data_IF_289517822920
#
_entry.id   IF_289517822920
#
_cell.length_a   1.000
_cell.length_b   1.000
_cell.length_c   1.000
_cell.angle_alpha   90.00
_cell.angle_beta   90.00
_cell.angle_gamma   90.00
#
_symmetry.space_group_name_H-M   'P 1'
#
loop_
_entity.id
_entity.type
_entity.pdbx_description
1 polymer ?
#
# COMPACT_ATOMS: atom_id res chain seq x y z
N UNK A 1 -9.36 24.11 28.46
CA UNK A 1 -8.27 24.06 27.55
C UNK A 1 -6.74 23.12 28.37
N UNK A 2 -6.74 23.91 29.58
CA UNK A 2 -5.72 23.28 30.54
C UNK A 2 -5.70 21.84 30.60
N UNK A 3 -6.41 20.94 30.10
CA UNK A 3 -7.24 19.39 30.34
C UNK A 3 -6.15 18.17 29.51
N UNK A 4 -6.30 18.74 28.36
CA UNK A 4 -6.00 18.06 27.47
C UNK A 4 -4.36 17.92 27.33
N UNK A 5 -3.75 19.10 26.96
CA UNK A 5 -2.79 19.10 26.69
C UNK A 5 -1.99 18.84 27.78
N UNK A 6 -2.04 18.96 29.32
CA UNK A 6 -1.30 18.92 30.33
C UNK A 6 -1.07 17.18 30.36
N UNK A 7 -2.06 16.58 30.03
CA UNK A 7 -2.44 15.00 29.51
C UNK A 7 -1.45 14.17 28.68
N UNK A 8 -1.49 14.91 27.56
CA UNK A 8 -0.64 14.45 26.12
C UNK A 8 0.65 14.28 26.32
N UNK A 9 1.62 15.96 26.83
CA UNK A 9 2.57 16.37 26.46
C UNK A 9 3.59 15.51 27.30
N UNK A 10 2.91 14.69 28.48
CA UNK A 10 4.13 13.93 29.17
C UNK A 10 4.06 12.60 28.36
N UNK A 11 3.08 12.01 28.02
CA UNK A 11 2.95 11.13 27.25
C UNK A 11 3.87 10.90 26.51
N UNK A 12 3.89 11.66 25.40
CA UNK A 12 4.97 12.06 23.76
C UNK A 12 6.01 12.38 24.53
N UNK A 13 6.33 12.92 25.40
CA UNK A 13 7.77 13.05 26.14
C UNK A 13 8.47 11.88 26.69
N UNK A 14 7.39 10.92 27.56
CA UNK A 14 8.02 10.01 27.86
C UNK A 14 8.44 8.57 26.74
N UNK A 15 7.30 8.82 25.48
CA UNK A 15 7.71 7.88 24.51
C UNK A 15 8.70 8.19 23.59
N UNK A 16 9.09 9.66 23.83
CA UNK A 16 10.64 9.86 23.09
C UNK A 16 11.44 9.50 24.02
N UNK A 17 11.82 9.66 24.58
CA UNK A 17 12.55 9.45 25.89
C UNK A 17 12.60 7.91 25.75
N UNK A 18 11.84 7.58 25.65
CA UNK A 18 12.23 5.41 25.39
C UNK A 18 12.79 5.40 23.91
N UNK A 19 12.40 5.78 22.94
CA UNK A 19 12.54 5.76 22.09
C UNK A 19 14.23 6.12 21.61
N UNK A 20 14.93 7.06 22.39
CA UNK A 20 15.85 8.12 22.47
C UNK A 20 16.79 7.35 23.25
N UNK A 21 16.34 6.62 24.08
CA UNK A 21 17.09 5.52 24.98
C UNK A 21 17.30 4.53 24.45
N UNK A 22 16.05 3.83 23.82
CA UNK A 22 16.74 2.54 22.75
C UNK A 22 17.73 2.81 21.56
N UNK A 23 17.51 3.71 20.64
CA UNK A 23 18.36 4.28 19.45
C UNK A 23 20.19 4.38 20.21
N UNK A 24 19.88 5.14 21.36
CA UNK A 24 21.40 5.24 22.21
C UNK A 24 22.20 3.86 22.52
N UNK A 25 21.40 2.64 22.77
CA UNK A 25 21.67 1.49 23.13
C UNK A 25 21.83 0.99 22.02
N UNK A 26 20.93 0.89 20.55
CA UNK A 26 21.39 0.30 19.68
C UNK A 26 22.59 0.57 18.85
N UNK A 27 22.53 2.03 18.70
CA UNK A 27 23.95 2.14 18.06
C UNK A 27 25.48 2.39 18.70
N UNK A 28 24.78 1.99 19.73
CA UNK A 28 26.30 1.75 20.65
C UNK A 28 26.90 -0.35 20.43
N UNK A 29 25.79 -0.42 20.21
CA UNK A 29 26.03 -2.36 20.30
C UNK A 29 26.15 -2.46 18.50
N UNK A 30 25.65 -1.79 17.64
CA UNK A 30 25.94 -1.75 16.35
C UNK A 30 27.70 -0.99 15.83
N UNK A 31 27.60 -0.12 16.76
CA UNK A 31 29.37 0.34 16.49
C UNK A 31 30.14 -0.96 17.26
N UNK A 32 29.91 -1.57 18.11
CA UNK A 32 30.43 -2.63 18.87
C UNK A 32 30.92 -3.73 17.83
N UNK A 33 29.70 -3.96 16.88
CA UNK A 33 29.70 -5.19 16.02
C UNK A 33 30.42 -4.60 14.96
N UNK A 34 30.47 -3.46 14.53
CA UNK A 34 31.23 -3.33 13.49
C UNK A 34 32.41 -3.12 13.91
N UNK A 35 33.15 -2.72 14.67
CA UNK A 35 34.57 -2.90 14.99
C UNK A 35 35.10 -4.61 15.27
N UNK A 36 34.10 -5.05 15.73
CA UNK A 36 34.48 -6.79 15.89
C UNK A 36 34.58 -7.58 14.63
N UNK A 37 33.62 -7.15 13.54
CA UNK A 37 33.65 -7.47 12.09
C UNK A 37 34.68 -6.75 11.42
N UNK A 38 34.88 -5.68 11.47
CA UNK A 38 35.89 -5.46 10.54
C UNK A 38 37.44 -5.74 11.30
N UNK A 39 37.41 -6.11 12.57
CA UNK A 39 38.91 -7.11 13.03
C UNK A 39 39.20 -8.47 12.57
N UNK A 40 37.41 -9.34 12.72
CA UNK A 40 37.35 -10.82 12.01
C UNK A 40 37.98 -10.99 10.68
N UNK A 41 37.55 -10.01 9.85
CA UNK A 41 37.67 -9.96 8.31
C UNK A 41 38.95 -9.47 8.01
N UNK A 42 39.93 -8.88 9.05
CA UNK A 42 41.40 -8.83 9.09
C UNK A 42 42.46 -9.59 9.15
N UNK A 43 41.56 -10.53 9.90
CA UNK A 43 42.11 -12.02 10.75
C UNK A 43 42.35 -12.57 10.02
N UNK A 44 43.74 -13.52 9.42
CA UNK A 44 43.86 -14.82 8.93
C UNK A 44 42.46 -15.77 9.23
N UNK A 45 41.94 -15.78 10.14
CA UNK A 45 40.55 -16.91 10.55
C UNK A 45 39.66 -16.82 9.41
N UNK A 46 39.38 -15.74 8.20
CA UNK A 46 38.39 -16.18 6.82
C UNK A 46 39.08 -17.52 6.34
N UNK A 47 40.26 -18.39 6.44
CA UNK A 47 40.52 -19.45 5.98
C UNK A 47 39.62 -20.41 6.48
N UNK A 48 39.07 -20.19 7.63
CA UNK A 48 37.55 -21.71 7.96
C UNK A 48 36.66 -21.19 7.75
N UNK A 49 35.84 -22.09 7.09
CA UNK A 49 34.39 -22.02 6.42
C UNK A 49 33.22 -21.97 7.40
N UNK A 50 33.60 -22.35 8.48
CA UNK A 50 32.80 -22.14 9.96
C UNK A 50 32.41 -20.70 10.12
N UNK A 51 33.73 -20.00 10.42
CA UNK A 51 34.11 -18.37 10.78
C UNK A 51 33.47 -17.98 9.57
N UNK A 52 33.72 -17.90 8.45
CA UNK A 52 33.15 -17.33 7.17
C UNK A 52 31.12 -17.66 6.98
N UNK A 53 30.71 -18.83 7.57
CA UNK A 53 29.04 -18.82 7.37
C UNK A 53 28.78 -17.82 8.70
N UNK A 54 29.43 -17.75 10.11
CA UNK A 54 29.48 -17.09 11.21
C UNK A 54 29.33 -15.80 10.99
N UNK A 55 30.77 -15.12 10.02
CA UNK A 55 30.61 -13.57 9.65
C UNK A 55 29.51 -13.11 9.02
N UNK A 56 28.77 -13.96 7.71
CA UNK A 56 28.03 -13.81 6.95
C UNK A 56 26.40 -13.68 7.62
N UNK A 57 26.24 -14.77 8.58
CA UNK A 57 24.90 -14.26 10.08
C UNK A 57 25.41 -12.76 10.60
N UNK A 58 26.17 -12.66 10.90
CA UNK A 58 26.57 -11.31 12.12
C UNK A 58 26.39 -9.83 11.00
N UNK A 59 26.80 -10.34 9.85
CA UNK A 59 26.44 -9.27 8.67
C UNK A 59 24.81 -9.06 8.30
N UNK A 60 24.03 -10.15 8.19
CA UNK A 60 22.45 -10.09 8.03
C UNK A 60 21.87 -9.45 9.59
N UNK A 61 22.63 -9.49 10.64
CA UNK A 61 22.23 -8.96 11.83
C UNK A 61 22.05 -7.70 11.77
N UNK A 62 23.28 -7.34 11.36
CA UNK A 62 24.03 -5.56 11.59
C UNK A 62 23.11 -5.12 10.37
N UNK A 63 22.96 -5.27 9.28
CA UNK A 63 22.17 -5.16 8.17
C UNK A 63 20.27 -4.81 8.94
N UNK A 64 19.81 -5.94 9.67
CA UNK A 64 18.70 -6.10 10.14
C UNK A 64 18.97 -4.86 11.25
N UNK A 65 20.01 -4.42 12.27
CA UNK A 65 19.75 -3.33 12.87
C UNK A 65 20.35 -1.92 12.35
N UNK A 66 21.03 -1.55 11.30
CA UNK A 66 20.48 -0.86 10.78
C UNK A 66 19.44 0.17 10.10
N UNK A 67 18.78 -1.25 9.79
CA UNK A 67 17.18 -1.11 8.96
C UNK A 67 15.89 -0.68 10.54
N UNK A 68 16.36 -1.56 11.53
CA UNK A 68 15.47 -0.69 12.98
C UNK A 68 16.19 0.53 13.14
N UNK A 69 17.33 0.80 13.21
CA UNK A 69 17.76 2.60 14.04
C UNK A 69 17.09 3.58 12.48
N UNK A 70 17.06 3.03 11.16
CA UNK A 70 16.21 3.73 9.81
C UNK A 70 14.71 4.01 10.37
N UNK A 71 14.29 3.12 10.73
CA UNK A 71 12.59 2.95 11.24
C UNK A 71 12.85 3.71 12.52
N UNK A 72 13.50 3.93 13.47
CA UNK A 72 13.31 4.63 14.65
C UNK A 72 13.31 5.97 14.36
N UNK A 73 14.05 6.61 13.52
CA UNK A 73 14.17 8.01 13.20
C UNK A 73 13.16 8.11 12.29
N UNK A 74 12.79 7.63 11.10
CA UNK A 74 11.37 7.78 11.13
C UNK A 74 10.11 7.76 11.46
N UNK A 75 9.94 7.28 13.01
CA UNK A 75 9.21 7.41 13.68
C UNK A 75 9.40 8.32 14.90
N UNK A 76 10.80 8.93 15.16
CA UNK A 76 10.80 10.55 16.04
C UNK A 76 10.73 11.40 14.46
N UNK A 77 10.75 11.29 13.62
CA UNK A 77 10.40 12.33 12.33
C UNK A 77 8.96 12.72 12.88
N UNK A 78 8.10 11.28 12.41
CA UNK A 78 6.33 11.04 12.21
C UNK A 78 6.19 11.88 14.05
N UNK A 79 6.73 11.79 15.15
CA UNK A 79 6.57 12.90 16.47
C UNK A 79 6.75 13.84 16.41
N UNK A 80 7.26 14.59 15.49
CA UNK A 80 7.88 15.70 15.74
C UNK A 80 7.16 16.37 14.74
N UNK A 81 5.96 15.50 13.43
CA UNK A 81 5.34 16.38 12.97
C UNK A 81 3.72 16.04 13.59
N UNK A 82 3.80 15.39 14.61
CA UNK A 82 2.36 15.32 15.03
C UNK A 82 2.28 16.06 16.26
N UNK A 83 3.56 16.90 16.93
CA UNK A 83 3.70 17.78 17.93
C UNK A 83 3.63 19.35 17.65
N UNK A 84 3.97 18.95 15.97
CA UNK A 84 4.24 20.09 15.27
C UNK A 84 2.50 21.29 15.30
N UNK A 85 1.56 20.34 14.84
CA UNK A 85 0.00 19.80 14.03
C UNK A 85 -0.36 20.74 15.46
N UNK A 86 -0.25 19.58 16.81
CA UNK A 86 -0.60 19.75 17.62
C UNK A 86 -0.71 21.63 18.32
N UNK A 87 0.89 21.88 18.34
CA UNK A 87 1.22 23.04 18.17
C UNK A 87 0.27 24.26 17.19
N UNK A 88 0.42 24.06 16.32
CA UNK A 88 -1.14 24.76 15.50
C UNK A 88 -2.44 24.79 15.83
N UNK A 89 -2.97 23.53 16.53
CA UNK A 89 -4.41 23.34 16.79
C UNK A 89 -4.48 24.56 18.09
N UNK A 90 -3.41 24.29 18.88
CA UNK A 90 -3.37 25.05 20.39
C UNK A 90 -3.83 26.59 19.48
N UNK A 91 -2.52 26.68 18.60
CA UNK A 91 -2.81 28.47 18.32
C UNK A 91 -3.71 29.08 17.74
N UNK A 92 -4.55 28.07 16.95
CA UNK A 92 -5.77 28.54 16.40
C UNK A 92 -6.96 28.41 17.50
N UNK A 93 -6.61 27.46 17.97
CA UNK A 93 -7.69 27.36 19.84
C UNK A 93 -7.76 28.57 20.79
N UNK A 94 -6.14 29.48 20.96
CA UNK A 94 -6.35 30.38 21.99
C UNK A 94 -7.01 31.36 21.24
N UNK A 95 -6.71 31.65 19.65
CA UNK A 95 -7.41 32.58 18.47
C UNK A 95 -8.88 32.88 18.73
N UNK A 96 -9.51 31.89 18.85
CA UNK A 96 -10.88 31.39 18.74
C UNK A 96 -11.34 31.97 20.18
N UNK A 97 -10.88 31.72 21.60
CA UNK A 97 -10.96 32.08 22.70
C UNK A 97 -10.86 33.63 22.62
N UNK A 98 -10.00 34.24 22.16
CA UNK A 98 -9.87 35.81 21.99
C UNK A 98 -10.49 36.79 21.83
N UNK A 99 -11.49 35.93 20.24
CA UNK A 99 -12.91 36.42 19.47
C UNK A 99 -14.28 36.05 20.25
N UNK A 100 -14.08 35.80 21.38
CA UNK A 100 -15.59 36.19 22.19
C UNK A 100 -15.62 37.03 23.26
N UNK A 101 -14.30 37.49 23.11
CA UNK A 101 -13.88 38.53 24.30
C UNK A 101 -13.91 40.35 23.59
N UNK A 102 -14.05 40.35 22.52
CA UNK A 102 -14.05 42.07 21.90
C UNK A 102 -15.15 42.45 21.65
N UNK A 103 -16.61 41.76 21.83
CA UNK A 103 -18.10 42.42 22.12
C UNK A 103 -18.09 42.73 23.16
N UNK A 104 -17.19 44.20 23.40
CA UNK A 104 -17.80 45.07 24.84
C UNK A 104 -18.48 46.11 24.06
N UNK A 105 -19.62 47.04 24.90
CA UNK A 105 -20.07 48.04 24.89
C UNK A 105 -19.63 49.14 23.84
N UNK A 106 -20.73 49.70 23.37
CA UNK A 106 -20.45 50.78 22.54
C UNK A 106 -21.90 51.29 21.98
N UNK A 107 -23.02 52.44 22.91
CA UNK A 107 -23.63 53.25 22.49
C UNK A 107 -25.22 53.27 21.48
N UNK A 108 -26.19 53.80 21.62
CA UNK A 108 -27.26 54.46 21.19
C UNK A 108 -27.40 55.28 19.77
N UNK A 109 -28.06 54.84 19.11
CA UNK A 109 -29.10 56.07 18.54
C UNK A 109 -30.36 55.20 17.73
N UNK A 110 -31.14 56.39 18.13
CA UNK A 110 -32.53 56.11 17.45
C UNK A 110 -32.68 55.88 15.58
N UNK A 111 -33.67 55.47 15.34
CA UNK A 111 -34.81 55.14 14.40
C UNK A 111 -35.87 54.55 13.80
N UNK A 112 -36.94 54.94 14.39
CA UNK A 112 -38.29 53.94 14.03
C UNK A 112 -38.93 54.28 12.75
N UNK A 113 -39.70 53.43 11.94
CA UNK A 113 -41.02 52.69 12.33
C UNK A 113 -41.20 51.37 11.78
N UNK A 114 -42.66 51.17 11.89
CA UNK A 114 -44.12 51.16 12.41
C UNK A 114 -45.14 49.45 12.66
N UNK A 115 -45.75 49.93 13.14
CA UNK A 115 -46.63 49.20 13.95
C UNK A 115 -47.56 48.33 13.42
N UNK A 116 -48.05 46.66 13.59
CA UNK A 116 -49.51 46.21 13.85
C UNK A 116 -49.25 45.14 14.35
N UNK A 117 -50.79 45.15 15.00
CA UNK A 117 -50.81 44.39 16.28
C UNK A 117 -52.24 42.92 16.16
N UNK A 118 -51.74 42.33 17.09
CA UNK A 118 -52.94 41.22 18.03
C UNK A 118 -54.16 40.88 17.11
N UNK A 119 -54.00 39.45 16.47
CA UNK A 119 -55.11 38.74 16.81
C UNK A 119 -54.57 36.84 16.48
N UNK A 120 -54.91 35.83 17.25
CA UNK A 120 -55.81 35.70 19.10
C UNK A 120 -55.42 34.39 19.73
N UNK A 121 -55.02 34.28 20.83
CA UNK A 121 -55.01 33.29 21.48
C UNK A 121 -56.11 32.80 21.65
N UNK A 122 -56.25 31.50 21.80
CA UNK A 122 -56.48 29.93 22.18
C UNK A 122 -56.91 28.87 21.62
N UNK A 123 -56.12 27.92 21.16
CA UNK A 123 -56.81 26.75 21.64
C UNK A 123 -56.09 25.62 21.83
N UNK A 124 -55.66 24.88 23.31
CA UNK A 124 -54.79 23.87 23.61
C UNK A 124 -55.37 22.53 23.24
N UNK A 125 -54.08 21.55 23.31
CA UNK A 125 -54.06 20.32 23.38
C UNK A 125 -55.19 19.19 22.70
N UNK A 126 -54.88 18.78 21.73
CA UNK A 126 -54.69 17.72 21.35
C UNK A 126 -54.28 17.24 19.87
N UNK A 127 -53.83 16.06 19.63
CA UNK A 127 -53.39 15.05 18.98
C UNK A 127 -51.68 15.71 17.78
N UNK A 128 -50.16 14.99 18.20
CA UNK A 128 -49.91 13.92 17.52
C UNK A 128 -48.32 13.63 18.25
N UNK A 129 -48.72 12.52 19.84
CA UNK A 129 -48.19 11.61 19.92
C UNK A 129 -48.01 10.53 18.96
N UNK A 130 -47.35 10.75 18.11
CA UNK A 130 -46.82 9.76 17.19
C UNK A 130 -45.42 9.59 16.68
N UNK A 131 -44.63 9.96 17.01
CA UNK A 131 -42.49 9.54 16.71
C UNK A 131 -41.83 9.43 17.85
N UNK A 132 -41.99 8.55 18.71
CA UNK A 132 -40.59 7.72 19.69
C UNK A 132 -41.16 6.46 19.97
N UNK A 133 -40.08 5.80 20.08
CA UNK A 133 -40.24 4.55 20.71
C UNK A 133 -40.51 3.33 19.55
N UNK A 134 -39.75 2.07 19.83
CA UNK A 134 -37.88 2.06 19.98
C UNK A 134 -36.65 1.51 19.55
N UNK A 135 -35.40 2.08 18.96
CA UNK A 135 -34.64 1.92 19.02
C UNK A 135 -34.35 0.41 19.08
N UNK A 136 -34.67 -0.25 20.21
CA UNK A 136 -34.59 -2.06 20.94
C UNK A 136 -34.91 -2.64 20.80
N UNK A 137 -35.83 -2.99 19.21
CA UNK A 137 -36.81 -3.74 18.59
C UNK A 137 -35.79 -3.91 17.26
N UNK A 138 -35.10 -3.66 16.70
CA UNK A 138 -34.46 -3.82 15.53
C UNK A 138 -33.05 -4.69 15.41
N UNK A 139 -32.18 -4.23 17.07
CA UNK A 139 -30.58 -4.84 17.53
C UNK A 139 -31.41 -6.71 17.46
N UNK A 140 -32.21 -6.98 18.43
CA UNK A 140 -33.15 -8.27 18.68
C UNK A 140 -33.46 -9.20 17.39
N UNK A 141 -33.89 -8.46 17.01
CA UNK A 141 -34.57 -9.12 15.49
C UNK A 141 -32.91 -9.68 14.78
N UNK A 142 -32.30 -8.60 14.39
CA UNK A 142 -30.62 -8.88 14.06
C UNK A 142 -29.92 -10.10 14.43
N UNK A 143 -29.66 -9.97 16.22
CA UNK A 143 -29.70 -11.44 16.98
C UNK A 143 -30.12 -12.50 16.69
N UNK A 144 -32.06 -12.45 16.77
CA UNK A 144 -32.28 -13.93 16.02
C UNK A 144 -32.14 -14.47 14.85
N UNK A 145 -31.77 -13.42 13.58
CA UNK A 145 -31.37 -13.70 12.38
C UNK A 145 -30.27 -14.46 12.52
N UNK A 146 -28.97 -13.65 13.77
CA UNK A 146 -27.51 -14.20 13.27
C UNK A 146 -27.62 -15.58 13.99
N UNK A 147 -28.34 -16.12 14.62
CA UNK A 147 -28.78 -16.92 15.20
C UNK A 147 -29.41 -18.58 14.41
N UNK A 148 -29.99 -17.98 13.70
CA UNK A 148 -30.64 -18.91 12.53
C UNK A 148 -29.85 -19.30 11.07
N UNK A 149 -29.07 -18.44 10.87
CA UNK A 149 -28.12 -18.91 10.18
C UNK A 149 -26.78 -19.51 10.74
N UNK A 150 -26.60 -20.84 10.62
CA UNK A 150 -25.21 -21.42 11.25
C UNK A 150 -24.40 -20.64 10.16
N UNK A 151 -23.26 -20.59 11.10
CA UNK A 151 -22.11 -19.86 10.53
C UNK A 151 -21.48 -20.51 9.51
N UNK A 152 -21.87 -20.45 8.48
CA UNK A 152 -21.53 -21.10 7.08
C UNK A 152 -19.71 -20.63 7.38
N UNK A 153 -19.21 -22.14 8.03
CA UNK A 153 -17.69 -22.42 7.71
C UNK A 153 -16.93 -22.22 6.84
N UNK A 154 -16.71 -20.77 6.94
CA UNK A 154 -16.31 -20.35 5.08
C UNK A 154 -14.87 -21.11 5.50
N UNK A 155 -15.03 -21.92 3.90
CA UNK A 155 -13.96 -23.05 3.49
C UNK A 155 -12.83 -21.55 3.36
N UNK A 156 -12.24 -21.23 4.26
CA UNK A 156 -11.33 -20.50 4.19
C UNK A 156 -10.26 -20.75 2.67
N UNK A 157 -10.75 -20.08 1.84
CA UNK A 157 -9.90 -20.63 -0.05
C UNK A 157 -8.68 -20.83 0.43
N UNK A 158 -7.53 -21.63 0.53
CA UNK A 158 -6.29 -21.31 0.63
C UNK A 158 -5.78 -20.89 -0.82
N UNK A 159 -5.81 -19.80 -0.90
CA UNK A 159 -5.01 -19.34 -2.25
C UNK A 159 -4.53 -17.86 -1.52
N UNK A 160 -3.50 -17.63 -2.05
CA UNK A 160 -2.79 -16.45 -1.79
C UNK A 160 -3.05 -15.89 -3.12
N UNK A 161 -3.90 -14.57 -2.84
CA UNK A 161 -4.04 -13.12 -4.05
C UNK A 161 -2.46 -12.51 -3.83
N UNK A 162 -1.72 -12.69 -4.91
CA UNK A 162 0.04 -11.51 -5.31
C UNK A 162 -0.69 -11.15 -6.49
N UNK A 163 -0.12 -9.53 -6.21
CA UNK A 163 -0.41 -8.78 -6.82
C UNK A 163 0.99 -8.03 -7.39
N UNK A 164 1.22 -7.73 -8.19
CA UNK A 164 2.63 -7.52 -9.05
C UNK A 164 2.29 -6.29 -9.95
N UNK A 165 3.07 -5.53 -9.26
CA UNK A 165 2.96 -3.94 -9.67
C UNK A 165 4.74 -3.94 -10.23
N UNK A 166 4.29 -3.93 -11.45
CA UNK A 166 5.92 -3.53 -12.53
C UNK A 166 6.23 -2.36 -13.90
N UNK A 167 7.31 -2.86 -14.11
CA UNK A 167 7.17 -2.10 -14.97
C UNK A 167 7.69 -2.69 -16.18
N UNK A 168 7.34 -2.85 -17.37
CA UNK A 168 8.06 -2.95 -18.91
C UNK A 168 9.76 -3.29 -19.13
N UNK A 169 10.49 -2.09 -18.63
CA UNK A 169 12.05 -1.67 -18.90
C UNK A 169 12.54 -1.79 -17.69
N UNK A 170 11.49 -1.81 -16.53
CA UNK A 170 12.42 -1.88 -15.15
C UNK A 170 13.42 -3.48 -14.98
N UNK A 171 14.75 -3.46 -14.82
CA UNK A 171 15.22 -4.56 -14.72
C UNK A 171 14.88 -5.86 -13.84
N UNK A 172 14.94 -4.97 -12.38
CA UNK A 172 14.60 -5.82 -11.39
C UNK A 172 12.70 -6.42 -11.11
N UNK A 173 12.39 -5.64 -12.22
CA UNK A 173 10.82 -6.23 -12.41
C UNK A 173 11.07 -7.18 -13.08
N UNK A 174 11.75 -7.38 -14.74
CA UNK A 174 11.89 -8.34 -15.51
C UNK A 174 12.56 -9.57 -14.56
N UNK A 175 13.47 -9.36 -13.84
CA UNK A 175 14.05 -10.46 -12.87
C UNK A 175 13.24 -10.73 -11.55
N UNK A 176 12.28 -10.57 -11.40
CA UNK A 176 11.39 -10.94 -10.30
C UNK A 176 10.70 -11.94 -11.22
N UNK A 177 9.96 -11.57 -12.33
CA UNK A 177 9.14 -12.10 -12.67
C UNK A 177 9.84 -13.49 -13.60
N UNK A 178 10.98 -13.10 -14.04
CA UNK A 178 11.34 -14.40 -14.76
C UNK A 178 12.73 -15.31 -14.02
N UNK A 179 13.21 -14.76 -13.03
CA UNK A 179 14.05 -15.69 -12.02
C UNK A 179 12.73 -16.00 -10.83
N UNK A 180 11.67 -15.83 -10.39
CA UNK A 180 11.28 -15.88 -8.81
C UNK A 180 10.30 -16.45 -9.04
N UNK A 181 9.12 -15.23 -10.06
CA UNK A 181 7.35 -15.72 -9.73
C UNK A 181 7.52 -16.95 -10.74
N UNK A 182 7.96 -16.95 -12.10
CA UNK A 182 7.29 -17.59 -13.13
C UNK A 182 8.14 -18.85 -12.42
N UNK A 183 9.53 -19.19 -12.19
CA UNK A 183 9.36 -20.84 -12.13
C UNK A 183 8.65 -21.52 -10.97
N UNK A 184 8.04 -20.50 -9.92
CA UNK A 184 7.76 -20.75 -8.69
C UNK A 184 6.33 -21.12 -8.73
N UNK A 185 5.36 -20.95 -9.89
CA UNK A 185 4.05 -20.97 -10.13
C UNK A 185 4.18 -22.57 -10.50
N UNK A 186 4.61 -23.38 -10.72
CA UNK A 186 4.23 -24.42 -11.19
C UNK A 186 4.17 -25.60 -9.67
N UNK A 187 5.11 -24.73 -8.66
CA UNK A 187 5.26 -25.54 -7.24
C UNK A 187 3.59 -25.63 -6.94
N UNK A 188 2.97 -24.25 -6.69
CA UNK A 188 2.03 -23.79 -5.80
C UNK A 188 1.03 -22.83 -6.27
N UNK A 189 0.65 -23.47 -7.95
CA UNK A 189 -0.09 -22.59 -8.61
C UNK A 189 -1.61 -22.56 -8.18
N UNK A 190 -1.89 -24.20 -7.61
CA UNK A 190 -3.33 -24.30 -7.28
C UNK A 190 -3.87 -23.57 -5.85
N UNK A 191 -2.66 -22.70 -5.20
CA UNK A 191 -2.84 -21.97 -4.25
C UNK A 191 -2.54 -20.55 -4.58
N UNK A 192 -2.45 -20.49 -5.79
CA UNK A 192 -2.47 -18.27 -6.21
C UNK A 192 -3.19 -18.42 -6.59
N UNK A 193 -3.39 -16.88 -6.44
CA UNK A 193 -4.58 -15.97 -7.88
C UNK A 193 -3.54 -14.81 -8.07
N UNK A 194 -2.53 -14.56 -9.01
CA UNK A 194 -1.61 -13.97 -10.01
C UNK A 194 -3.02 -12.41 -10.11
N UNK A 195 -2.81 -11.40 -10.28
CA UNK A 195 -3.01 -10.37 -10.42
C UNK A 195 -1.64 -8.87 -11.31
N UNK A 196 -1.46 -9.21 -12.21
CA UNK A 196 -0.55 -8.09 -12.59
C UNK A 196 -0.93 -6.74 -12.87
N UNK A 197 -0.21 -5.43 -12.74
CA UNK A 197 -0.30 -4.21 -12.63
C UNK A 197 1.31 -3.97 -13.46
N UNK A 198 1.30 -3.89 -14.97
CA UNK A 198 1.93 -3.33 -16.05
C UNK A 198 2.14 -1.21 -15.87
N UNK A 199 2.36 -0.60 -14.95
CA UNK A 199 2.38 0.50 -14.58
C UNK A 199 3.52 1.54 -14.06
N UNK A 200 3.80 0.72 -12.81
CA UNK A 200 4.95 0.84 -12.24
C UNK A 200 4.89 2.49 -11.60
N UNK A 201 5.80 3.21 -11.66
CA UNK A 201 6.10 4.55 -11.51
C UNK A 201 6.35 5.47 -12.50
N UNK A 202 5.02 5.06 -13.71
CA UNK A 202 4.63 5.97 -14.87
C UNK A 202 3.84 7.06 -13.89
N UNK A 203 3.49 8.32 -14.97
CA UNK A 203 2.55 8.96 -14.73
C UNK A 203 1.51 9.09 -16.03
N UNK A 204 -0.18 9.39 -15.68
CA UNK A 204 -0.73 9.86 -17.12
C UNK A 204 -1.98 10.97 -16.57
N UNK A 205 -2.23 11.51 -17.41
CA UNK A 205 -3.10 13.00 -18.04
C UNK A 205 -3.56 13.11 -18.89
N UNK A 206 -4.73 13.78 -18.93
CA UNK A 206 -5.40 14.61 -19.96
C UNK A 206 -5.15 15.47 -20.89
N UNK A 207 -4.77 15.47 -22.36
CA UNK A 207 -4.50 16.56 -22.54
C UNK A 207 -5.77 16.32 -24.23
N UNK A 208 -6.27 17.21 -24.41
CA UNK A 208 -7.61 17.69 -25.46
C UNK A 208 -8.42 15.75 -25.00
N UNK A 209 -8.80 15.57 -24.22
CA UNK A 209 -9.75 14.44 -23.91
C UNK A 209 -8.89 12.85 -24.20
N UNK A 210 -7.50 13.03 -24.42
CA UNK A 210 -6.70 12.02 -24.73
C UNK A 210 -5.40 11.80 -23.75
N UNK A 211 -5.52 10.60 -23.10
CA UNK A 211 -4.46 10.00 -22.31
C UNK A 211 -3.03 10.38 -22.78
N UNK A 212 -2.30 10.80 -22.20
CA UNK A 212 -0.52 10.74 -21.68
C UNK A 212 -0.03 10.17 -20.94
N UNK A 213 0.64 9.78 -21.61
CA UNK A 213 1.97 8.85 -20.23
C UNK A 213 3.51 9.47 -20.34
N UNK A 214 3.95 9.40 -19.10
CA UNK A 214 5.87 9.45 -19.08
C UNK A 214 5.55 8.70 -18.11
N UNK A 215 6.76 7.84 -18.77
CA UNK A 215 7.40 6.37 -18.09
C UNK A 215 8.66 6.94 -17.88
N UNK A 216 9.21 5.75 -16.90
CA UNK A 216 10.56 6.23 -16.08
C UNK A 216 12.06 6.05 -17.05
N UNK A 217 11.39 4.99 -17.86
CA UNK A 217 12.45 4.48 -19.25
C UNK A 217 11.80 4.83 -20.68
N UNK A 218 11.25 5.88 -20.28
CA UNK A 218 11.09 6.74 -22.13
C UNK A 218 9.51 6.19 -22.37
N UNK A 219 9.20 6.45 -23.47
CA UNK A 219 8.06 5.98 -24.14
C UNK A 219 8.03 4.44 -24.29
N UNK A 220 8.93 3.64 -24.63
CA UNK A 220 8.96 2.74 -25.20
C UNK A 220 8.77 1.53 -23.90
N UNK A 221 8.91 2.06 -22.69
CA UNK A 221 8.23 1.21 -21.52
C UNK A 221 7.01 1.66 -21.49
N UNK A 222 6.74 2.66 -21.69
CA UNK A 222 5.05 3.11 -21.48
C UNK A 222 4.47 2.25 -22.64
N UNK A 223 4.73 1.86 -24.27
CA UNK A 223 4.52 1.19 -24.76
C UNK A 223 4.41 -0.94 -24.83
N UNK A 224 5.77 -0.80 -23.77
CA UNK A 224 5.64 -1.87 -23.15
C UNK A 224 4.63 -2.68 -22.32
N UNK A 225 4.02 -1.78 -21.58
CA UNK A 225 3.17 -1.68 -20.14
C UNK A 225 2.11 -1.63 -20.93
N UNK A 226 1.69 -0.88 -22.21
CA UNK A 226 0.53 -1.09 -23.11
C UNK A 226 0.13 -2.62 -23.63
N UNK A 227 1.32 -2.96 -24.34
CA UNK A 227 1.44 -4.21 -24.67
C UNK A 227 0.96 -5.53 -23.75
N UNK A 228 1.46 -5.58 -22.82
CA UNK A 228 0.94 -6.25 -21.43
C UNK A 228 -0.54 -5.95 -20.86
N UNK A 229 -0.75 -5.01 -20.81
CA UNK A 229 -2.10 -4.73 -20.24
C UNK A 229 -3.05 -5.01 -21.24
N UNK A 230 -3.00 -5.11 -22.82
CA UNK A 230 -3.84 -5.25 -23.55
C UNK A 230 -4.15 -6.72 -23.34
N UNK A 231 -3.06 -7.57 -23.59
CA UNK A 231 -2.56 -8.80 -23.61
C UNK A 231 -3.45 -8.81 -21.90
N UNK A 232 -3.17 -9.13 -20.81
CA UNK A 232 -3.58 -9.43 -19.75
C UNK A 232 -5.45 -8.84 -19.55
N UNK A 233 -5.76 -7.86 -20.57
CA UNK A 233 -6.89 -7.56 -19.93
C UNK A 233 -8.10 -8.68 -20.94
N UNK A 234 -7.46 -9.63 -21.80
CA UNK A 234 -8.43 -10.83 -22.20
C UNK A 234 -8.78 -11.82 -21.17
N UNK A 235 -9.80 -12.61 -21.63
CA UNK A 235 -10.47 -13.83 -20.82
C UNK A 235 -9.35 -14.79 -20.61
N UNK A 236 -8.30 -14.69 -20.24
CA UNK A 236 -7.16 -16.41 -20.36
C UNK A 236 -7.14 -16.83 -18.64
N UNK A 237 -6.61 -17.71 -18.71
CA UNK A 237 -6.51 -18.89 -17.34
C UNK A 237 -5.07 -17.91 -16.77
N UNK A 238 -4.92 -17.98 -15.59
CA UNK A 238 -3.74 -17.15 -15.22
C UNK A 238 -2.33 -18.12 -15.14
N UNK A 239 -2.52 -19.40 -16.07
CA UNK A 239 -0.97 -19.98 -16.49
C UNK A 239 -0.72 -19.44 -17.52
N UNK A 240 -1.24 -19.12 -18.69
CA UNK A 240 -1.71 -18.28 -19.74
C UNK A 240 -0.92 -16.82 -19.83
N UNK A 241 -1.60 -15.85 -18.63
CA UNK A 241 -1.18 -14.87 -18.57
C UNK A 241 -0.06 -14.66 -18.07
N UNK A 242 0.49 -15.54 -16.69
CA UNK A 242 1.95 -15.66 -16.20
C UNK A 242 2.86 -16.08 -17.42
N UNK A 243 2.66 -16.77 -18.20
CA UNK A 243 3.79 -17.77 -19.84
C UNK A 243 3.62 -16.35 -20.39
N UNK A 244 2.29 -15.21 -20.76
CA UNK A 244 3.10 -14.08 -21.54
C UNK A 244 3.74 -13.30 -21.16
N UNK A 245 3.18 -12.90 -19.58
CA UNK A 245 4.18 -11.79 -18.92
C UNK A 245 5.69 -12.10 -19.15
N UNK A 246 5.69 -13.55 -18.61
CA UNK A 246 7.01 -13.69 -18.57
C UNK A 246 8.06 -14.02 -19.65
N UNK A 247 7.22 -14.61 -21.09
CA UNK A 247 7.74 -14.07 -22.19
C UNK A 247 8.14 -12.72 -22.35
N UNK A 248 7.28 -11.43 -22.67
CA UNK A 248 7.44 -10.25 -22.37
C UNK A 248 8.62 -10.12 -21.46
N UNK A 249 8.77 -9.93 -20.85
CA UNK A 249 9.91 -10.05 -19.55
C UNK A 249 10.91 -10.28 -19.92
N UNK A 250 11.27 -11.26 -20.37
CA UNK A 250 12.45 -12.07 -21.23
C UNK A 250 12.90 -11.19 -22.54
N UNK A 251 12.18 -10.81 -22.96
CA UNK A 251 12.15 -9.94 -24.20
C UNK A 251 13.39 -9.03 -24.24
N UNK A 252 14.40 -9.03 -25.63
CA UNK A 252 15.38 -7.99 -25.02
C UNK A 252 15.01 -6.46 -25.09
N UNK A 253 13.46 -6.14 -25.67
CA UNK A 253 12.89 -5.46 -26.25
C UNK A 253 11.55 -5.97 -25.93
N UNK A 254 10.96 -5.49 -24.97
CA UNK A 254 9.43 -5.64 -24.23
C UNK A 254 8.20 -4.78 -25.13
N UNK A 255 9.03 -3.49 -25.58
CA UNK A 255 7.95 -2.60 -26.27
C UNK A 255 8.13 -3.14 -27.95
N UNK A 256 9.01 -3.58 -28.22
CA UNK A 256 8.79 -4.15 -29.77
C UNK A 256 7.73 -5.00 -30.37
N UNK A 257 7.01 -4.81 -31.47
CA UNK A 257 6.27 -5.93 -31.91
C UNK A 257 6.98 -7.32 -32.27
N UNK A 258 7.75 -7.71 -32.34
CA UNK A 258 8.67 -8.65 -32.17
C UNK A 258 8.52 -9.45 -30.50
N UNK A 259 8.49 -8.72 -29.98
CA UNK A 259 7.93 -9.50 -28.89
C UNK A 259 6.76 -9.62 -28.66
N UNK A 260 5.56 -8.48 -29.64
CA UNK A 260 4.10 -8.90 -28.88
C UNK A 260 4.08 -10.44 -29.90
N UNK A 261 4.86 -10.56 -30.70
CA UNK A 261 4.23 -11.38 -32.53
C UNK A 261 5.09 -13.00 -31.57
N UNK A 262 6.04 -12.49 -30.90
CA UNK A 262 6.99 -13.54 -30.06
C UNK A 262 5.57 -14.59 -28.95
N UNK A 263 5.25 -13.79 -27.99
CA UNK A 263 4.24 -14.26 -26.87
C UNK A 263 3.22 -13.69 -26.89
N UNK A 264 2.34 -13.24 -27.69
CA UNK A 264 0.98 -13.34 -28.07
C UNK A 264 0.25 -15.04 -27.65
N UNK A 265 0.70 -15.77 -28.80
CA UNK A 265 0.66 -17.01 -28.54
C UNK A 265 0.77 -17.76 -27.48
N UNK A 266 1.25 -17.29 -26.39
CA UNK A 266 1.10 -17.90 -25.22
C UNK A 266 -0.30 -17.82 -24.59
N UNK A 267 -1.12 -16.82 -24.83
CA UNK A 267 -2.66 -16.31 -24.51
C UNK A 267 -3.46 -17.15 -25.76
N UNK A 268 -3.14 -17.69 -26.64
CA UNK A 268 -4.07 -18.30 -27.34
C UNK A 268 -4.89 -17.35 -28.28
N UNK A 269 -4.53 -16.17 -28.35
CA UNK A 269 -4.79 -14.81 -29.08
C UNK A 269 -4.56 -14.41 -30.37
N UNK A 270 -4.54 -13.90 -31.13
CA UNK A 270 -4.39 -13.37 -32.49
C UNK A 270 -3.37 -11.68 -32.11
N UNK A 271 -1.99 -12.22 -32.50
CA UNK A 271 -1.44 -10.42 -32.63
C UNK A 271 -1.95 -9.15 -32.45
N UNK A 272 -2.84 -9.16 -33.72
CA UNK A 272 -3.19 -7.88 -33.69
C UNK A 272 -4.05 -7.25 -32.63
N UNK A 273 -4.96 -8.49 -31.90
CA UNK A 273 -5.48 -8.15 -30.75
C UNK A 273 -4.48 -7.33 -29.37
N UNK A 274 -3.63 -7.43 -29.68
CA UNK A 274 -2.47 -6.84 -28.65
C UNK A 274 -1.92 -5.59 -29.27
N UNK A 275 -1.74 -5.57 -30.67
CA UNK A 275 -0.99 -4.18 -31.29
C UNK A 275 -2.39 -3.27 -31.38
N UNK A 276 -3.56 -4.06 -31.68
CA UNK A 276 -4.52 -2.68 -32.10
C UNK A 276 -4.88 -2.19 -31.03
N UNK A 277 -5.21 -2.77 -30.11
CA UNK A 277 -5.70 -2.47 -29.02
C UNK A 277 -4.54 -1.81 -27.85
N UNK A 278 -3.01 -1.69 -28.23
CA UNK A 278 -1.95 -0.77 -27.50
C UNK A 278 -1.90 0.42 -28.60
N UNK A 279 -2.02 0.68 -29.91
CA UNK A 279 -2.05 1.25 -30.44
C UNK A 279 -3.54 2.29 -30.23
N UNK A 280 -4.88 2.00 -29.40
CA UNK A 280 -5.92 3.02 -29.53
C UNK A 280 -6.05 3.26 -27.94
N UNK A 281 -6.93 4.51 -28.18
CA UNK A 281 -7.67 4.77 -26.84
C UNK A 281 -8.38 3.62 -25.93
N UNK A 282 -8.21 2.44 -26.11
CA UNK A 282 -8.87 1.41 -25.36
C UNK A 282 -7.40 0.80 -24.79
N UNK A 283 -6.07 0.85 -25.24
CA UNK A 283 -4.96 0.48 -24.43
C UNK A 283 -4.66 1.84 -23.83
N UNK A 284 -4.95 2.95 -24.00
CA UNK A 284 -4.67 4.40 -23.34
C UNK A 284 -5.49 4.11 -22.37
N UNK A 285 -6.69 3.83 -22.37
CA UNK A 285 -7.22 4.15 -21.01
C UNK A 285 -7.11 2.63 -20.01
N UNK A 286 -6.83 1.39 -20.29
CA UNK A 286 -6.40 0.55 -19.78
C UNK A 286 -5.43 0.91 -19.00
N UNK A 287 -4.12 1.18 -19.40
CA UNK A 287 -3.02 1.70 -19.01
C UNK A 287 -3.32 2.94 -17.82
N UNK A 288 -3.92 3.90 -18.19
CA UNK A 288 -4.54 5.21 -17.14
C UNK A 288 -5.28 4.17 -15.88
N UNK A 289 -6.26 3.21 -15.85
CA UNK A 289 -6.64 2.62 -14.93
C UNK A 289 -5.90 1.77 -14.67
N UNK A 290 -5.01 1.03 -14.79
CA UNK A 290 -3.56 0.51 -13.88
C UNK A 290 -3.05 1.57 -12.97
N UNK A 291 -2.85 3.00 -14.00
CA UNK A 291 -2.31 3.82 -13.01
C UNK A 291 -2.88 4.41 -12.04
N UNK A 292 -4.16 4.26 -11.90
CA UNK A 292 -5.56 4.62 -10.56
C UNK A 292 -5.02 3.94 -9.71
N UNK A 293 -4.87 2.26 -10.06
CA UNK A 293 -5.15 1.50 -9.10
C UNK A 293 -3.69 1.45 -8.39
N UNK A 294 -2.33 1.74 -9.09
CA UNK A 294 -0.91 2.37 -8.92
C UNK A 294 -1.02 3.25 -7.57
N UNK A 295 -1.32 4.77 -8.32
CA UNK A 295 -1.34 5.94 -7.32
C UNK A 295 -2.77 5.46 -6.12
N UNK A 296 -3.67 4.49 -5.81
CA UNK A 296 -4.00 4.54 -4.86
C UNK A 296 -3.43 3.12 -3.87
N UNK A 297 -2.38 3.11 -4.02
CA UNK A 297 -2.08 1.71 -3.08
C UNK A 297 -1.10 3.27 -2.00
N UNK A 298 -1.08 2.11 -0.55
CA UNK A 298 -0.97 3.48 0.56
C UNK A 298 0.13 2.26 1.25
N UNK A 299 1.62 2.30 1.51
CA UNK A 299 2.14 3.53 1.16
C UNK A 299 2.23 3.55 -0.48
N UNK A 300 2.24 4.79 -0.92
CA UNK A 300 2.77 4.68 -2.54
C UNK A 300 4.32 4.12 -3.00
N UNK A 301 3.75 3.27 -3.67
CA UNK A 301 5.35 2.77 -4.33
C UNK A 301 6.49 3.74 -4.58
N UNK A 302 7.53 3.08 -3.74
CA UNK A 302 8.46 3.65 -3.72
C UNK A 302 9.90 2.78 -4.46
N UNK A 303 9.44 1.52 -4.56
CA UNK A 303 10.44 0.17 -5.54
C UNK A 303 9.80 -0.23 -6.47
N UNK A 304 10.23 -0.85 -7.71
CA UNK A 304 10.03 -2.16 -8.60
C UNK A 304 10.59 -2.89 -8.68
N UNK A 305 9.72 -4.15 -8.85
CA UNK A 305 8.52 -4.45 -8.80
C UNK A 305 7.85 -4.66 -6.98
N UNK A 306 6.54 -4.24 -6.59
CA UNK A 306 6.30 -3.96 -5.58
C UNK A 306 5.16 -5.35 -5.29
N UNK A 307 5.62 -5.89 -4.49
CA UNK A 307 4.52 -7.23 -4.58
C UNK A 307 3.77 -7.47 -3.08
N UNK A 308 2.52 -7.44 -3.59
CA UNK A 308 1.27 -7.29 -2.48
C UNK A 308 0.48 -8.64 -2.22
N UNK A 309 0.35 -9.15 -1.24
CA UNK A 309 -0.67 -10.54 -0.76
C UNK A 309 -1.66 -10.35 -0.30
N UNK A 310 -2.81 -10.61 -0.44
CA UNK A 310 -3.89 -10.05 0.20
C UNK A 310 -4.25 -8.72 -0.04
N UNK A 311 -4.17 -8.08 -1.21
CA UNK A 311 -4.37 -7.08 -1.16
C UNK A 311 -3.77 -5.71 0.11
N UNK A 312 -3.04 -6.45 0.92
CA UNK A 312 -2.24 -5.73 2.21
C UNK A 312 -0.60 -5.98 2.00
N UNK A 313 -0.09 -4.25 1.49
CA UNK A 313 1.40 -4.22 1.50
C UNK A 313 1.60 -4.64 3.37
N UNK A 314 2.83 -5.23 2.61
CA UNK A 314 3.89 -5.13 4.22
C UNK A 314 4.73 -5.29 3.62
N UNK A 315 5.94 -4.59 4.12
CA UNK A 315 7.19 -4.44 3.01
C UNK A 315 8.08 -5.42 3.78
N UNK A 316 7.46 -6.02 5.05
CA UNK A 316 9.01 -7.39 4.99
C UNK A 316 8.36 -8.61 4.59
N UNK A 317 7.15 -8.09 3.99
CA UNK A 317 6.59 -9.80 2.98
C UNK A 317 7.16 -9.55 1.74
N UNK A 318 6.65 -8.01 1.16
CA UNK A 318 7.64 -7.24 -0.09
C UNK A 318 8.97 -7.46 -0.64
N UNK A 319 9.82 -7.25 0.12
CA UNK A 319 11.42 -7.43 0.24
C UNK A 319 11.53 -9.11 0.50
N UNK A 320 10.66 -9.81 1.26
CA UNK A 320 11.44 -11.71 1.50
C UNK A 320 10.83 -11.98 -0.07
N UNK A 321 9.42 -11.34 -0.46
CA UNK A 321 9.06 -12.14 -2.25
C UNK A 321 9.92 -11.18 -3.10
N UNK A 322 10.25 -10.58 -3.29
CA UNK A 322 11.69 -9.78 -4.25
C UNK A 322 13.01 -11.24 -4.27
N UNK A 323 13.30 -11.71 -2.99
CA UNK A 323 14.59 -11.95 -2.59
C UNK A 323 14.50 -13.90 -2.97
N UNK A 324 12.96 -14.43 -2.16
CA UNK A 324 12.62 -15.56 -2.22
C UNK A 324 11.29 -15.20 -2.20
N UNK A 325 10.58 -15.76 -3.56
CA UNK A 325 9.28 -15.47 -3.71
C UNK A 325 8.50 -16.64 -3.05
N UNK A 326 8.58 -17.78 -3.57
CA UNK A 326 7.88 -19.53 -2.90
C UNK A 326 8.32 -19.48 -1.18
N UNK A 327 9.78 -19.56 -0.66
CA UNK A 327 9.78 -19.42 0.49
C UNK A 327 8.55 -18.25 1.44
N UNK A 328 8.43 -17.02 0.68
CA UNK A 328 7.25 -16.16 1.07
C UNK A 328 5.82 -16.26 1.03
N UNK A 329 6.32 -16.96 0.11
CA UNK A 329 4.50 -17.00 -0.20
C UNK A 329 3.62 -18.16 0.59
N UNK A 330 5.23 -19.27 0.55
CA UNK A 330 4.47 -20.33 1.47
C UNK A 330 4.34 -20.58 2.68
N UNK A 331 5.25 -19.28 3.37
CA UNK A 331 4.73 -18.49 4.66
C UNK A 331 3.49 -17.90 4.86
N UNK A 332 2.80 -17.48 3.84
CA UNK A 332 1.86 -16.72 3.90
C UNK A 332 0.26 -17.49 3.60
N UNK A 333 0.51 -18.71 2.98
CA UNK A 333 -0.42 -19.60 3.05
C UNK A 333 -1.02 -20.47 4.46
N UNK A 334 -1.95 -20.35 4.74
CA UNK A 334 -2.70 -21.43 5.72
C UNK A 334 -2.29 -22.63 5.63
N UNK A 335 -2.64 -22.96 4.61
CA UNK A 335 -2.16 -24.88 4.63
C UNK A 335 -0.78 -24.61 3.35
N UNK A 336 0.06 -25.12 3.56
CA UNK A 336 1.67 -24.83 2.66
C UNK A 336 1.12 -26.69 1.83
N UNK A 337 1.20 -26.20 0.17
CA UNK A 337 1.02 -26.98 -0.46
C UNK A 337 2.29 -28.03 -0.58
N UNK A 338 2.39 -29.02 -1.04
CA UNK A 338 3.52 -29.88 -1.35
C UNK A 338 4.71 -29.78 -2.26
N UNK A 339 4.42 -28.26 -2.82
CA UNK A 339 5.50 -27.66 -3.47
C UNK A 339 6.10 -26.85 -2.44
N UNK A 340 5.79 -26.61 -1.45
CA UNK A 340 6.48 -25.44 -0.28
C UNK A 340 7.38 -26.03 0.00
N UNK A 341 7.96 -27.35 0.46
CA UNK A 341 8.84 -28.27 0.79
C UNK A 341 10.16 -28.47 0.07
N UNK A 342 10.70 -27.31 -0.84
CA UNK A 342 11.54 -27.44 -1.87
C UNK A 342 12.75 -26.68 -2.03
#
# INVERSE_FOLDING_TARGET
>A
MLTIRTKIEPIVTRIAALTASKSNKHKKLETTLNHLLGRLMRSKAQKDDEIKERLEVLGKILALMTDLDNKCEEIEKQQQMVLAELSILEKRMLRHSSLEQDFGDGDEDDVSPPVFDMTAVSQTSAQAHAKLMPVYNMNLLLLLVALLFPASHQIEENVLKVSVYYESLCPASMQFITTQLYPSYSKISSSLLLDFVPYGKANHYLVDGKWKFTCQHGPDECLGNKHQACGLARNQTQAQKLEFVNCMMSASNPSSENAVTKCAPKLGIPIADILDCSNSAVGDEILAQLGNRTHALQPNIYFLPTIIFNDVYKFNVHLGAIYDFLTTACNALNNQPGGCNG
#
